data_IF_246398310497
#
_entry.id   IF_246398310497
#
_cell.length_a   1.000
_cell.length_b   1.000
_cell.length_c   1.000
_cell.angle_alpha   90.00
_cell.angle_beta   90.00
_cell.angle_gamma   90.00
#
_symmetry.space_group_name_H-M   'P 1'
#
loop_
_entity.id
_entity.type
_entity.pdbx_description
1 polymer ?
#
# COMPACT_ATOMS: atom_id res chain seq x y z
N UNK A 1 -8.49 7.02 -19.62
CA UNK A 1 -8.38 7.91 -18.29
C UNK A 1 -8.91 9.47 -19.02
N UNK A 2 -9.22 10.25 -18.38
CA UNK A 2 -9.23 11.61 -18.37
C UNK A 2 -8.60 12.53 -18.08
N UNK A 3 -8.38 14.02 -18.58
CA UNK A 3 -8.02 14.81 -18.01
C UNK A 3 -8.56 15.28 -16.68
N UNK A 4 -9.16 14.67 -15.98
CA UNK A 4 -10.22 15.38 -14.75
C UNK A 4 -9.77 14.11 -14.16
N UNK A 5 -9.14 13.02 -14.15
CA UNK A 5 -8.91 11.56 -13.48
C UNK A 5 -7.31 12.14 -13.33
N UNK A 6 -7.13 12.53 -14.49
CA UNK A 6 -4.93 13.24 -13.73
C UNK A 6 -4.90 14.32 -12.91
N UNK A 7 -6.30 15.27 -12.94
CA UNK A 7 -6.23 16.44 -12.31
C UNK A 7 -6.59 15.90 -10.71
N UNK A 8 -7.22 14.74 -10.74
CA UNK A 8 -8.19 14.50 -9.60
C UNK A 8 -6.45 13.80 -8.92
N UNK A 9 -5.76 12.71 -9.51
CA UNK A 9 -5.14 11.96 -8.81
C UNK A 9 -3.83 13.03 -8.12
N UNK A 10 -3.23 14.49 -9.22
CA UNK A 10 -2.62 15.17 -8.86
C UNK A 10 -2.96 16.16 -7.43
N UNK A 11 -3.87 16.47 -7.19
CA UNK A 11 -4.94 16.84 -6.01
C UNK A 11 -4.98 15.90 -4.80
N UNK A 12 -5.45 14.84 -5.04
CA UNK A 12 -4.95 13.62 -3.69
C UNK A 12 -3.77 13.70 -3.60
N UNK A 13 -2.69 13.74 -4.02
CA UNK A 13 -1.01 13.81 -4.13
C UNK A 13 -0.72 14.89 -3.45
N UNK A 14 -1.26 16.14 -3.74
CA UNK A 14 -0.81 17.47 -3.11
C UNK A 14 -1.37 17.73 -1.41
N UNK A 15 -2.63 16.99 -1.21
CA UNK A 15 -3.46 17.15 0.08
C UNK A 15 -2.64 16.21 0.96
N UNK A 16 -2.25 14.90 0.44
CA UNK A 16 -1.02 14.05 1.33
C UNK A 16 0.09 14.83 1.43
N UNK A 17 1.15 15.32 0.63
CA UNK A 17 2.09 16.27 0.55
C UNK A 17 1.92 17.44 2.03
N UNK A 18 0.79 18.28 2.03
CA UNK A 18 0.19 19.15 2.72
C UNK A 18 0.13 18.38 4.30
N UNK A 19 -0.21 17.07 4.33
CA UNK A 19 -0.80 16.64 5.82
C UNK A 19 0.36 15.71 6.34
N UNK A 20 1.06 15.30 5.34
CA UNK A 20 2.33 14.46 5.94
C UNK A 20 3.36 15.46 6.04
N UNK A 21 3.50 16.72 5.62
CA UNK A 21 4.23 17.65 6.37
C UNK A 21 4.30 18.29 7.59
N UNK A 22 3.26 18.08 8.37
CA UNK A 22 2.76 18.10 9.51
C UNK A 22 3.88 16.98 10.61
N UNK A 23 4.70 16.94 10.92
CA UNK A 23 5.43 16.51 12.56
C UNK A 23 5.13 16.50 13.38
N UNK A 24 4.78 15.05 14.15
CA UNK A 24 5.24 14.98 16.31
C UNK A 24 5.86 14.33 16.57
N UNK A 25 6.86 14.71 17.34
CA UNK A 25 8.05 13.99 17.99
C UNK A 25 7.57 13.41 19.20
N UNK A 26 6.68 12.08 18.87
CA UNK A 26 6.41 11.26 19.84
C UNK A 26 6.59 9.37 18.99
N UNK A 27 8.62 9.65 19.86
CA UNK A 27 8.89 8.72 19.14
C UNK A 27 8.45 6.95 19.52
N UNK A 28 7.67 6.98 20.81
CA UNK A 28 6.95 6.11 21.29
C UNK A 28 5.79 5.39 20.50
N UNK A 29 4.89 6.39 19.87
CA UNK A 29 3.47 6.49 18.97
C UNK A 29 4.22 5.78 17.62
N UNK A 30 5.17 6.23 17.14
CA UNK A 30 5.75 5.77 15.84
C UNK A 30 5.90 4.25 16.04
N UNK A 31 6.50 4.02 17.19
CA UNK A 31 6.97 2.47 17.20
C UNK A 31 5.25 1.85 17.32
N UNK A 32 4.36 1.85 18.15
CA UNK A 32 3.28 1.67 17.80
C UNK A 32 2.47 1.48 17.42
N UNK A 33 2.34 2.64 16.32
CA UNK A 33 1.92 2.32 14.92
C UNK A 33 2.87 1.10 13.87
N UNK A 34 4.03 1.25 14.04
CA UNK A 34 4.78 0.14 13.48
C UNK A 34 4.07 -0.79 13.81
N UNK A 35 4.17 -1.15 15.01
CA UNK A 35 3.64 -2.67 15.92
C UNK A 35 2.13 -3.27 15.60
N UNK A 36 1.11 -2.15 15.46
CA UNK A 36 -0.11 -2.49 15.34
C UNK A 36 -0.48 -2.61 13.74
N UNK A 37 0.86 -1.71 12.66
CA UNK A 37 1.04 -2.31 11.28
C UNK A 37 1.15 -4.10 10.89
N UNK A 38 1.96 -4.75 11.91
CA UNK A 38 2.28 -5.65 11.84
C UNK A 38 1.33 -6.94 12.68
N UNK A 39 0.96 -6.66 13.66
CA UNK A 39 0.66 -7.54 14.82
C UNK A 39 -1.14 -6.87 15.25
N UNK A 40 -1.43 -6.13 14.66
CA UNK A 40 -2.97 -5.86 14.98
C UNK A 40 -4.12 -6.92 14.63
N UNK A 41 -4.68 -7.24 15.04
CA UNK A 41 -6.22 -7.73 14.28
C UNK A 41 -7.03 -7.19 13.12
N UNK A 42 -6.70 -6.65 12.80
CA UNK A 42 -7.13 -5.61 11.78
C UNK A 42 -5.73 -4.96 10.96
N UNK A 43 -5.43 -6.06 10.78
CA UNK A 43 -3.76 -5.56 9.82
C UNK A 43 -2.79 -6.84 9.56
N UNK A 44 -2.08 -6.94 9.47
CA UNK A 44 -1.21 -7.32 8.99
C UNK A 44 -1.38 -9.42 9.15
N UNK A 45 -1.20 -9.40 10.91
CA UNK A 45 -1.45 -10.70 11.26
C UNK A 45 -2.49 -11.13 11.25
N UNK A 46 -3.64 -10.28 11.71
CA UNK A 46 -5.05 -10.22 11.71
C UNK A 46 -6.00 -10.75 10.02
N UNK A 47 -5.17 -9.87 9.18
CA UNK A 47 -5.65 -10.07 7.62
C UNK A 47 -5.41 -11.73 7.34
N UNK A 48 -4.10 -12.13 7.72
CA UNK A 48 -3.28 -13.28 7.26
C UNK A 48 -4.35 -14.37 8.03
N UNK A 49 -5.04 -14.02 9.46
CA UNK A 49 -5.77 -15.68 10.13
C UNK A 49 -6.88 -15.66 9.69
N UNK A 50 -7.53 -14.32 8.34
CA UNK A 50 -8.74 -14.09 8.09
C UNK A 50 -8.80 -14.70 6.49
N UNK A 51 -8.03 -15.63 6.24
CA UNK A 51 -7.69 -16.53 4.63
C UNK A 51 -7.58 -18.00 5.31
N UNK A 52 -8.76 -18.44 4.50
CA UNK A 52 -9.19 -19.75 4.41
C UNK A 52 -8.02 -20.47 4.03
N UNK A 53 -8.07 -21.70 4.63
CA UNK A 53 -7.19 -23.21 4.26
C UNK A 53 -7.33 -23.61 3.15
N UNK A 54 -6.28 -24.35 2.79
CA UNK A 54 -6.59 -24.97 1.35
C UNK A 54 -6.48 -24.21 -0.09
N UNK A 55 -5.78 -22.92 0.14
CA UNK A 55 -5.84 -21.85 -1.26
C UNK A 55 -4.55 -22.15 -1.90
N UNK A 56 -4.80 -22.61 -3.12
CA UNK A 56 -3.54 -23.10 -3.73
C UNK A 56 -2.67 -21.81 -3.65
N UNK A 57 -3.52 -20.32 -4.19
CA UNK A 57 -2.77 -19.16 -4.79
C UNK A 57 -2.03 -18.80 -2.74
N UNK A 58 -2.42 -19.41 -1.78
CA UNK A 58 -2.18 -18.59 -0.71
C UNK A 58 -1.85 -19.94 0.39
N UNK A 59 -0.96 -20.66 -0.15
CA UNK A 59 -0.82 -21.62 0.80
C UNK A 59 -0.01 -21.09 2.58
N UNK A 60 -0.31 -22.14 3.11
CA UNK A 60 0.32 -21.59 4.89
C UNK A 60 1.66 -21.35 4.71
N UNK A 61 2.59 -21.90 4.08
CA UNK A 61 3.83 -21.10 4.10
C UNK A 61 3.76 -20.16 3.30
N UNK A 62 3.40 -20.09 2.19
CA UNK A 62 3.42 -18.51 1.88
C UNK A 62 3.15 -17.26 2.74
N UNK A 63 1.92 -17.54 3.39
CA UNK A 63 1.35 -16.88 4.80
C UNK A 63 2.55 -16.46 5.46
N UNK A 64 2.58 -17.75 6.03
CA UNK A 64 4.03 -17.84 7.25
C UNK A 64 5.33 -16.95 6.97
N UNK A 65 5.66 -17.05 5.27
CA UNK A 65 6.73 -15.67 4.72
C UNK A 65 6.50 -15.10 5.21
N UNK A 66 5.32 -14.69 4.17
CA UNK A 66 4.90 -12.71 4.78
C UNK A 66 4.91 -12.36 5.72
N UNK A 67 4.34 -13.00 6.87
CA UNK A 67 4.42 -12.77 8.46
C UNK A 67 6.29 -12.56 8.36
N UNK A 68 7.01 -13.40 8.26
CA UNK A 68 8.57 -13.08 8.87
C UNK A 68 8.99 -12.20 8.51
N UNK A 69 8.50 -11.85 7.03
CA UNK A 69 9.54 -10.73 6.38
C UNK A 69 8.84 -9.15 6.66
N UNK A 70 7.57 -9.00 7.46
CA UNK A 70 6.58 -8.23 7.77
C UNK A 70 7.66 -7.73 9.33
N UNK A 71 7.97 -8.79 10.01
CA UNK A 71 8.35 -8.63 11.77
C UNK A 71 9.71 -8.32 11.03
N UNK A 72 10.80 -8.74 10.02
CA UNK A 72 11.91 -8.35 9.98
C UNK A 72 11.79 -6.69 9.57
N UNK A 73 10.77 -6.14 8.68
CA UNK A 73 10.37 -4.84 8.42
C UNK A 73 9.98 -4.07 9.83
N UNK A 74 9.05 -4.55 10.75
CA UNK A 74 8.67 -4.12 12.03
C UNK A 74 10.65 -3.88 12.76
N UNK A 75 11.37 -4.21 12.88
CA UNK A 75 12.88 -3.65 13.66
C UNK A 75 13.19 -2.82 12.81
N UNK A 76 13.29 -2.93 10.95
CA UNK A 76 14.28 -1.46 10.64
C UNK A 76 13.15 -0.27 10.71
N UNK A 77 12.03 0.03 10.85
CA UNK A 77 11.17 1.02 10.99
C UNK A 77 10.82 1.49 12.25
N UNK A 78 10.89 0.51 13.05
CA UNK A 78 10.94 1.01 14.75
C UNK A 78 11.82 1.91 15.22
N UNK A 79 12.77 2.57 14.26
CA UNK A 79 14.08 3.42 14.40
C UNK A 79 13.68 4.57 13.50
N UNK A 80 12.83 4.81 13.01
CA UNK A 80 12.15 5.72 12.15
C UNK A 80 11.40 6.93 12.51
N UNK A 81 11.57 7.07 14.07
CA UNK A 81 10.84 7.60 14.58
C UNK A 81 10.30 9.13 13.99
N UNK A 82 11.45 9.57 13.33
CA UNK A 82 11.13 11.10 12.42
C UNK A 82 10.44 11.20 11.66
N UNK A 83 10.02 9.75 10.93
CA UNK A 83 9.14 9.86 10.08
C UNK A 83 7.39 10.11 10.46
N UNK A 84 6.87 10.04 11.85
CA UNK A 84 5.60 10.23 12.25
C UNK A 84 5.03 11.91 12.08
N UNK A 85 3.90 11.60 10.96
CA UNK A 85 3.00 12.57 10.62
C UNK A 85 2.33 12.62 11.00
N UNK A 86 1.43 13.41 10.36
CA UNK A 86 0.15 13.51 10.26
C UNK A 86 -0.39 12.49 8.99
N UNK A 87 -1.71 11.29 9.23
CA UNK A 87 -2.05 10.76 8.34
C UNK A 87 -3.36 10.69 8.35
N UNK A 88 -3.98 10.41 7.22
CA UNK A 88 -5.63 9.99 7.30
C UNK A 88 -5.62 8.76 7.90
N UNK A 89 -5.07 7.39 7.58
CA UNK A 89 -4.74 6.27 8.12
C UNK A 89 -5.57 5.46 7.26
N UNK A 90 -6.42 5.69 6.18
CA UNK A 90 -7.56 5.14 5.87
C UNK A 90 -7.70 5.38 4.32
N UNK A 91 -6.14 6.16 3.55
CA UNK A 91 -6.65 7.49 2.23
C UNK A 91 -6.90 6.26 1.15
N UNK A 92 -8.00 5.22 1.01
CA UNK A 92 -8.29 4.43 -0.55
C UNK A 92 -9.28 5.10 -0.84
N UNK A 93 -10.05 4.82 -2.37
CA UNK A 93 -10.83 5.27 -3.34
C UNK A 93 -12.22 5.12 -2.58
N UNK A 94 -12.31 4.37 -1.48
CA UNK A 94 -14.12 4.40 -1.14
C UNK A 94 -13.94 5.19 -0.14
N UNK A 95 -13.02 6.18 0.62
CA UNK A 95 -12.93 6.99 1.50
C UNK A 95 -12.88 8.84 0.64
N UNK A 96 -12.82 8.58 -0.55
CA UNK A 96 -12.82 9.82 -1.28
C UNK A 96 -13.46 10.34 -1.79
N UNK A 97 -14.67 11.15 -1.68
CA UNK A 97 -15.87 11.65 -2.57
C UNK A 97 -15.72 12.63 -3.37
N UNK A 98 -15.36 12.47 -4.73
CA UNK A 98 -15.28 13.93 -5.29
C UNK A 98 -16.42 14.69 -5.57
N UNK A 99 -16.90 15.68 -5.79
CA UNK A 99 -17.42 16.38 -6.47
C UNK A 99 -17.54 16.61 -7.55
N UNK A 100 -19.12 16.52 -8.91
CA UNK A 100 -18.93 16.42 -9.73
C UNK A 100 -18.20 17.07 -10.62
N UNK A 101 -17.65 16.26 -11.70
CA UNK A 101 -17.04 17.68 -12.34
C UNK A 101 -15.53 18.44 -12.03
N UNK A 102 -15.06 18.04 -10.73
CA UNK A 102 -14.16 19.13 -10.09
C UNK A 102 -12.89 18.10 -9.59
N UNK A 103 -12.10 18.44 -8.94
CA UNK A 103 -11.34 18.03 -7.93
C UNK A 103 -11.42 18.43 -6.84
N UNK A 104 -12.63 18.83 -6.23
CA UNK A 104 -12.76 18.97 -5.13
C UNK A 104 -13.07 17.38 -4.56
N UNK A 105 -12.79 17.33 -2.87
CA UNK A 105 -13.04 15.99 -2.94
C UNK A 105 -13.21 16.56 -1.14
N UNK A 106 -13.80 15.41 -0.53
CA UNK A 106 -14.51 15.04 1.02
C UNK A 106 -14.12 13.89 1.55
N UNK A 107 -13.04 13.70 2.41
CA UNK A 107 -12.47 12.62 2.78
C UNK A 107 -13.22 12.11 4.13
N UNK A 108 -13.62 10.66 3.88
CA UNK A 108 -14.37 9.84 4.74
C UNK A 108 -13.55 9.31 5.60
N UNK A 109 -14.05 8.83 7.12
CA UNK A 109 -13.62 7.78 7.80
C UNK A 109 -11.83 7.86 8.05
N UNK A 110 -11.22 8.75 9.55
CA UNK A 110 -10.40 9.02 10.44
C UNK A 110 -9.96 7.75 11.27
N UNK A 111 -10.77 6.79 11.42
CA UNK A 111 -10.98 5.62 12.50
C UNK A 111 -9.67 5.17 12.75
N UNK A 112 -8.96 5.38 12.44
CA UNK A 112 -7.55 4.62 12.70
C UNK A 112 -6.67 5.49 13.01
N UNK A 113 -6.92 6.67 13.32
CA UNK A 113 -6.20 7.65 14.51
C UNK A 113 -5.08 9.06 13.37
N UNK A 114 -5.13 10.09 14.08
CA UNK A 114 -4.55 11.00 12.84
C UNK A 114 -3.14 11.01 12.90
N UNK A 115 -2.08 10.22 13.33
CA UNK A 115 -0.55 10.20 13.47
C UNK A 115 -0.40 8.73 13.24
N UNK A 116 0.98 8.39 11.97
CA UNK A 116 1.35 7.32 11.63
C UNK A 116 2.10 7.61 10.85
N UNK A 117 2.58 6.31 9.95
CA UNK A 117 3.99 6.69 9.20
C UNK A 117 3.31 7.07 7.30
N UNK A 118 3.93 8.15 6.96
CA UNK A 118 2.88 8.36 5.32
C UNK A 118 3.28 7.40 4.17
N UNK A 119 3.49 6.59 4.25
CA UNK A 119 3.86 5.54 3.54
C UNK A 119 2.44 4.40 3.75
N UNK A 120 1.96 4.88 4.96
CA UNK A 120 -0.11 4.06 5.18
C UNK A 120 -0.58 4.91 4.02
N UNK A 121 -0.77 5.82 4.01
CA UNK A 121 -1.95 6.53 3.09
C UNK A 121 -1.66 6.85 1.52
N UNK A 122 -0.20 6.57 1.47
CA UNK A 122 0.19 6.36 -0.10
C UNK A 122 0.16 5.32 -0.85
N UNK A 123 0.45 3.98 0.16
CA UNK A 123 -0.20 2.44 -0.53
C UNK A 123 -1.28 2.22 -0.65
N UNK A 124 -2.07 3.01 0.68
CA UNK A 124 -3.53 2.78 0.35
C UNK A 124 -4.73 3.21 -0.60
N UNK A 125 -3.81 3.86 -1.48
CA UNK A 125 -4.49 4.51 -2.99
C UNK A 125 -3.93 3.61 -4.09
N UNK A 126 -2.37 4.22 -3.76
CA UNK A 126 -1.64 3.23 -4.72
C UNK A 126 -1.42 2.12 -5.68
N UNK A 127 -2.02 0.95 -4.39
CA UNK A 127 -2.05 -0.29 -4.49
C UNK A 127 -3.72 -0.63 -5.90
N UNK A 128 -4.11 0.32 -5.41
CA UNK A 128 -5.31 0.65 -6.34
C UNK A 128 -5.23 0.32 -7.70
N UNK A 129 -4.43 1.19 -7.95
CA UNK A 129 -3.86 1.80 -9.63
C UNK A 129 -3.05 0.08 -10.08
N UNK A 130 -2.40 -0.50 -9.08
CA UNK A 130 -1.73 -1.93 -9.48
C UNK A 130 -2.72 -3.27 -9.56
N UNK A 131 -3.46 -3.11 -8.90
CA UNK A 131 -4.89 -4.02 -8.55
C UNK A 131 -5.68 -3.94 -9.95
N UNK A 132 -6.28 -2.61 -10.33
CA UNK A 132 -6.89 -2.42 -11.17
C UNK A 132 -5.81 -2.86 -12.63
N UNK A 133 -5.06 -2.19 -12.81
CA UNK A 133 -4.63 -2.66 -13.81
C UNK A 133 -3.99 -4.22 -14.21
N UNK A 134 -3.59 -4.99 -13.17
CA UNK A 134 -3.38 -6.48 -13.11
C UNK A 134 -4.86 -6.98 -13.68
N UNK A 135 -6.21 -7.17 -13.25
CA UNK A 135 -7.54 -7.39 -13.31
C UNK A 135 -7.41 -7.18 -14.75
N UNK A 136 -7.43 -6.07 -15.44
CA UNK A 136 -7.57 -5.25 -16.96
C UNK A 136 -6.71 -5.90 -17.63
N UNK A 137 -5.15 -6.16 -17.60
CA UNK A 137 -3.98 -6.45 -17.98
C UNK A 137 -2.95 -7.04 -17.78
N UNK A 138 -3.10 -7.51 -17.05
CA UNK A 138 -2.32 -8.47 -16.07
C UNK A 138 -0.95 -8.06 -15.43
N UNK A 139 -0.83 -6.71 -15.70
CA UNK A 139 0.39 -5.95 -15.35
C UNK A 139 0.21 -4.55 -15.14
N UNK A 140 1.23 -3.75 -14.25
CA UNK A 140 1.05 -2.01 -14.57
C UNK A 140 1.27 -1.78 -15.55
N UNK A 141 0.15 -1.08 -16.71
CA UNK A 141 0.29 -0.92 -17.71
C UNK A 141 -0.74 0.37 -17.84
N UNK A 142 -0.80 0.78 -19.08
CA UNK A 142 -1.96 2.04 -19.44
C UNK A 142 -1.94 3.08 -18.43
N UNK A 143 -3.09 3.26 -18.68
CA UNK A 143 -3.98 4.70 -17.60
C UNK A 143 -3.67 4.49 -16.28
N UNK A 144 -3.40 3.20 -15.59
CA UNK A 144 -3.14 2.92 -14.51
C UNK A 144 -1.64 3.04 -13.96
N UNK A 145 -0.63 2.84 -14.94
CA UNK A 145 0.49 3.33 -14.83
C UNK A 145 0.82 4.89 -15.15
N UNK A 146 0.10 5.22 -16.04
CA UNK A 146 0.01 6.53 -15.79
C UNK A 146 -0.55 7.38 -14.77
N UNK A 147 -1.56 7.37 -14.27
CA UNK A 147 -1.62 7.75 -13.01
C UNK A 147 -1.17 7.56 -11.90
N UNK A 148 -0.28 5.65 -11.59
CA UNK A 148 0.82 5.39 -10.18
C UNK A 148 1.37 6.81 -10.89
N UNK A 149 2.09 6.73 -11.50
CA UNK A 149 3.54 7.59 -11.78
C UNK A 149 3.53 9.16 -11.59
N UNK A 150 2.08 9.62 -12.29
CA UNK A 150 1.77 11.05 -11.70
C UNK A 150 1.90 11.24 -10.51
N UNK A 151 0.45 10.30 -9.28
CA UNK A 151 1.18 10.65 -8.14
C UNK A 151 2.34 10.26 -7.31
N UNK A 152 2.62 9.59 -7.57
CA UNK A 152 3.90 9.36 -7.18
C UNK A 152 5.37 10.66 -7.25
N UNK A 153 5.52 10.72 -8.35
CA UNK A 153 6.30 11.68 -9.00
C UNK A 153 5.58 13.02 -8.61
N UNK A 154 4.53 13.57 -8.62
CA UNK A 154 4.09 14.51 -7.79
C UNK A 154 3.92 14.55 -6.14
N UNK A 155 4.23 13.57 -5.71
CA UNK A 155 4.40 13.31 -4.20
C UNK A 155 5.94 13.71 -3.49
N UNK A 156 6.71 12.93 -4.58
CA UNK A 156 8.01 12.93 -4.34
C UNK A 156 8.84 14.19 -4.63
N UNK A 157 8.54 14.97 -5.75
CA UNK A 157 8.45 16.58 -6.28
C UNK A 157 8.20 17.42 -4.86
N UNK A 158 7.07 17.41 -4.26
CA UNK A 158 6.26 17.96 -3.45
C UNK A 158 6.98 17.97 -2.00
N UNK A 159 7.26 16.62 -1.79
CA UNK A 159 7.79 16.15 -0.24
C UNK A 159 9.60 16.51 -0.29
N UNK A 160 10.04 16.03 -1.50
CA UNK A 160 11.57 15.43 -0.86
C UNK A 160 11.17 14.42 -0.59
N UNK A 161 10.91 13.27 -0.01
CA UNK A 161 10.36 12.04 0.64
C UNK A 161 11.78 11.06 0.15
N UNK A 162 12.69 11.32 -0.45
CA UNK A 162 13.23 9.70 -1.13
C UNK A 162 12.89 8.43 0.10
N UNK A 163 12.80 8.73 1.52
CA UNK A 163 13.02 7.26 2.39
C UNK A 163 11.83 6.90 2.42
N UNK A 164 10.28 7.71 1.62
CA UNK A 164 9.80 6.34 1.90
C UNK A 164 9.51 5.48 1.26
N UNK A 165 10.84 5.64 0.34
CA UNK A 165 10.57 4.20 -0.43
C UNK A 165 11.45 2.85 -0.11
N UNK A 166 11.72 3.70 1.19
CA UNK A 166 12.48 2.63 1.74
C UNK A 166 11.94 1.95 2.75
N UNK A 167 10.62 2.32 2.94
CA UNK A 167 9.60 2.12 4.32
C UNK A 167 8.23 1.76 3.67
N UNK A 168 7.83 1.57 2.46
CA UNK A 168 6.42 1.30 2.12
C UNK A 168 6.38 -0.05 1.45
N UNK A 169 7.25 -1.23 2.15
CA UNK A 169 7.03 -2.46 2.09
C UNK A 169 6.08 -2.84 2.61
N UNK A 170 6.25 -3.24 3.57
CA UNK A 170 4.99 -3.75 4.58
C UNK A 170 3.63 -3.05 4.21
N UNK A 171 3.66 -2.08 3.85
CA UNK A 171 2.31 -1.24 3.59
C UNK A 171 1.74 -1.77 2.38
N UNK A 172 2.49 -1.46 1.48
CA UNK A 172 2.17 -2.08 0.22
C UNK A 172 1.83 -3.65 0.20
N UNK A 173 2.65 -4.45 1.27
CA UNK A 173 2.00 -5.94 1.70
C UNK A 173 0.67 -6.25 2.26
N UNK A 174 0.82 -5.24 3.46
CA UNK A 174 -0.63 -4.70 4.09
C UNK A 174 -1.73 -4.88 3.19
N UNK A 175 -1.75 -3.67 2.25
CA UNK A 175 -2.44 -3.74 1.25
C UNK A 175 -2.75 -4.76 0.44
N UNK A 176 -1.56 -5.61 0.07
CA UNK A 176 -1.71 -6.49 -1.09
C UNK A 176 -2.30 -7.60 -0.80
N UNK A 177 -2.51 -7.88 0.21
CA UNK A 177 -3.07 -8.98 1.30
C UNK A 177 -4.33 -8.35 1.48
N UNK A 178 -5.18 -6.98 1.60
CA UNK A 178 -6.38 -6.93 1.17
C UNK A 178 -7.00 -7.29 -0.16
N UNK A 179 -6.58 -6.99 -1.08
CA UNK A 179 -6.71 -6.57 -2.47
C UNK A 179 -6.89 -8.32 -2.81
N UNK A 180 -6.24 -8.72 -2.61
CA UNK A 180 -6.32 -10.23 -2.48
C UNK A 180 -6.65 -11.01 -2.21
N UNK A 181 -7.57 -10.69 -0.61
CA UNK A 181 -8.19 -11.42 0.07
C UNK A 181 -9.51 -11.84 -0.40
N UNK A 182 -9.97 -13.30 -0.30
CA UNK A 182 -10.73 -14.05 -1.26
C UNK A 182 -12.71 -13.30 -0.46
N UNK A 183 -12.10 -13.16 0.82
CA UNK A 183 -13.53 -12.38 1.75
C UNK A 183 -14.09 -11.31 1.21
N UNK A 184 -13.11 -10.42 1.20
CA UNK A 184 -13.38 -8.81 0.00
C UNK A 184 -13.60 -9.24 -1.54
N UNK A 185 -13.20 -9.91 -1.91
CA UNK A 185 -12.81 -9.95 -3.40
C UNK A 185 -13.87 -11.54 -3.94
N UNK A 186 -14.52 -11.80 -3.12
CA UNK A 186 -14.60 -13.53 -3.46
C UNK A 186 -14.80 -13.93 -5.40
N UNK A 187 -14.96 -13.06 -6.25
CA UNK A 187 -14.85 -13.89 -7.51
C UNK A 187 -13.25 -13.19 -8.74
N UNK A 188 -12.43 -13.06 -7.74
CA UNK A 188 -11.31 -12.43 -7.85
C UNK A 188 -10.43 -13.55 -8.56
N UNK A 189 -9.82 -13.79 -9.50
CA UNK A 189 -9.38 -14.89 -10.52
C UNK A 189 -8.38 -15.21 -9.41
N UNK A 190 -8.02 -16.29 -10.00
CA UNK A 190 -6.54 -16.69 -9.07
C UNK A 190 -5.47 -16.53 -10.18
N UNK A 191 -4.90 -16.40 -11.00
CA UNK A 191 -3.53 -15.86 -11.52
C UNK A 191 -3.85 -14.35 -11.31
N UNK A 192 -4.69 -13.36 -10.78
CA UNK A 192 -4.08 -11.94 -10.21
C UNK A 192 -3.84 -12.06 -8.61
N UNK A 193 -4.47 -12.77 -8.28
CA UNK A 193 -4.01 -13.30 -6.92
C UNK A 193 -2.87 -13.67 -6.73
N UNK A 194 -2.24 -14.86 -7.74
CA UNK A 194 -0.79 -15.43 -7.63
C UNK A 194 -0.03 -14.03 -7.86
N UNK A 195 -0.68 -13.18 -8.73
CA UNK A 195 0.54 -11.44 -9.20
C UNK A 195 0.57 -11.23 -7.90
N UNK A 196 -0.42 -10.75 -7.34
CA UNK A 196 -0.74 -9.92 -6.22
C UNK A 196 0.25 -10.31 -4.98
N UNK A 197 0.14 -11.53 -4.75
CA UNK A 197 1.34 -12.19 -3.88
C UNK A 197 2.55 -12.35 -4.25
N UNK A 198 2.67 -12.75 -5.90
CA UNK A 198 4.17 -12.15 -6.20
C UNK A 198 4.70 -10.84 -5.69
N UNK A 199 3.87 -10.09 -6.10
CA UNK A 199 4.12 -8.63 -5.58
C UNK A 199 4.54 -8.49 -3.97
N UNK A 200 3.28 -9.03 -3.27
CA UNK A 200 3.59 -8.75 -1.77
C UNK A 200 5.09 -9.38 -1.31
N UNK A 201 5.27 -10.59 -1.32
CA UNK A 201 6.40 -11.20 -1.44
C UNK A 201 7.66 -10.32 -2.17
N UNK A 202 7.80 -9.92 -3.22
CA UNK A 202 8.94 -9.20 -3.77
C UNK A 202 9.23 -7.98 -3.43
N UNK A 203 7.86 -7.49 -2.71
CA UNK A 203 7.84 -6.01 -2.63
C UNK A 203 8.75 -5.87 -1.32
N UNK A 204 8.00 -6.75 -0.46
CA UNK A 204 9.06 -7.53 1.47
C UNK A 204 10.56 -7.78 1.12
N UNK A 205 11.10 -8.15 0.34
CA UNK A 205 12.09 -8.49 -0.27
C UNK A 205 13.20 -7.43 -0.34
N UNK A 206 12.63 -6.31 -1.45
CA UNK A 206 13.51 -5.32 -1.87
C UNK A 206 13.78 -4.12 -0.72
N UNK A 207 15.16 -4.05 -0.47
CA UNK A 207 15.57 -2.68 0.38
C UNK A 207 14.69 -1.54 0.63
N UNK A 208 14.62 -1.02 -1.39
CA UNK A 208 14.22 0.10 -1.57
C UNK A 208 13.03 -0.30 -2.25
N UNK A 209 12.39 0.41 -2.63
CA UNK A 209 11.46 0.27 -4.07
C UNK A 209 11.05 1.37 -5.03
N UNK A 210 11.49 0.08 -6.26
CA UNK A 210 11.38 1.21 -7.60
C UNK A 210 10.52 1.20 -8.32
N UNK A 211 9.70 2.35 -8.30
CA UNK A 211 8.73 2.76 -9.15
C UNK A 211 8.58 2.43 -10.46
N UNK A 212 9.74 2.43 -10.81
CA UNK A 212 9.53 1.99 -12.34
C UNK A 212 9.69 0.27 -12.92
N UNK A 213 10.10 -0.18 -11.57
CA UNK A 213 10.03 -1.44 -11.90
C UNK A 213 9.04 -2.71 -11.15
N UNK A 214 7.82 -1.90 -10.94
CA UNK A 214 6.58 -2.89 -10.62
C UNK A 214 6.18 -3.90 -11.16
N UNK A 215 6.75 -4.27 -12.57
CA UNK A 215 6.15 -5.05 -12.79
C UNK A 215 7.40 -6.23 -12.58
N UNK A 216 8.11 -6.28 -12.36
CA UNK A 216 8.79 -7.15 -12.07
C UNK A 216 8.63 -7.84 -10.49
N UNK A 217 8.15 -6.81 -9.59
CA UNK A 217 7.71 -7.32 -8.42
C UNK A 217 6.35 -8.09 -8.75
N UNK A 218 5.82 -8.14 -10.12
CA UNK A 218 5.09 -8.53 -10.36
C UNK A 218 4.54 -10.44 -11.39
N UNK A 219 5.89 -9.82 -11.38
CA UNK A 219 6.08 -11.21 -12.48
C UNK A 219 7.09 -12.33 -11.61
N UNK A 220 8.43 -11.77 -10.98
CA UNK A 220 8.78 -12.72 -10.37
C UNK A 220 8.59 -13.70 -9.54
N UNK A 221 8.14 -15.10 -9.40
CA UNK A 221 7.82 -16.00 -9.13
C UNK A 221 8.36 -16.24 -7.26
N UNK A 222 7.24 -15.87 -6.45
CA UNK A 222 7.14 -15.96 -5.18
C UNK A 222 7.16 -17.26 -4.48
N UNK A 223 6.45 -18.08 -5.16
CA UNK A 223 5.98 -18.95 -4.92
C UNK A 223 6.78 -20.49 -5.08
N UNK A 224 7.78 -20.21 -6.55
CA UNK A 224 8.84 -21.56 -6.39
C UNK A 224 9.75 -21.39 -5.29
N UNK A 225 9.88 -21.70 -4.30
CA UNK A 225 10.69 -21.86 -3.20
C UNK A 225 10.61 -22.36 -1.88
N UNK A 226 9.49 -23.13 -1.83
CA UNK A 226 9.02 -23.94 -0.88
C UNK A 226 9.70 -25.25 -1.03
#
# INVERSE_FOLDING_TARGET
MTELDKRRCLALADYLAEIHSVKLEQPSLYVRRIRDLVGHGECIMGLIDSYPQGLDYAPEELLKRVEHLCVEWRWRLKKKAHRLSQVHGDFHPWNIIFRPGSTEFTLLDRSRGDWGEPADDLTALTINYIFYSIRAYGLLKGPFEELFTAFWDRYLDKTGDEEVLEVVQPFYAWRGLVVASPIWYPTLPTDVRIKLFNFVVNVLGAERFELGAVNDYITSDAIEGS
#
